data_IF_331874282230
#
_entry.id   IF_331874282230
#
_cell.length_a   1.000
_cell.length_b   1.000
_cell.length_c   1.000
_cell.angle_alpha   90.00
_cell.angle_beta   90.00
_cell.angle_gamma   90.00
#
_symmetry.space_group_name_H-M   'P 1'
#
loop_
_entity.id
_entity.type
_entity.pdbx_description
1 polymer ?
#
# COMPACT_ATOMS: atom_id res chain seq x y z
N UNK A 1 -0.83 74.35 21.13
CA UNK A 1 -0.71 73.16 20.87
C UNK A 1 -0.38 72.03 21.59
N UNK A 2 -0.84 71.11 21.90
CA UNK A 2 -0.41 70.41 22.62
C UNK A 2 1.13 69.37 21.83
N UNK A 3 2.43 69.17 22.11
CA UNK A 3 3.19 68.04 21.61
C UNK A 3 3.05 66.87 22.01
N UNK A 4 3.16 66.26 21.01
CA UNK A 4 3.38 64.64 21.25
C UNK A 4 3.76 64.07 22.29
N UNK A 5 4.68 64.96 22.91
CA UNK A 5 5.25 64.45 23.87
C UNK A 5 4.65 64.45 25.67
N UNK A 6 3.35 65.14 25.00
CA UNK A 6 2.60 65.23 26.32
C UNK A 6 1.38 64.24 26.77
N UNK A 7 1.39 63.01 25.61
CA UNK A 7 0.42 61.94 25.56
C UNK A 7 0.40 61.00 26.29
N UNK A 8 1.56 60.89 26.91
CA UNK A 8 2.13 60.03 28.14
C UNK A 8 3.05 58.91 27.67
N UNK A 9 3.15 58.68 26.47
CA UNK A 9 3.56 57.42 26.35
C UNK A 9 4.56 57.36 25.65
N UNK A 10 5.71 56.49 25.70
CA UNK A 10 7.29 56.40 25.65
C UNK A 10 7.58 56.03 24.28
N UNK A 11 6.28 55.34 23.77
CA UNK A 11 6.54 54.78 21.99
C UNK A 11 6.35 56.17 20.91
N UNK A 12 5.21 57.33 21.57
CA UNK A 12 5.31 58.48 20.88
C UNK A 12 5.99 59.48 21.25
N UNK A 13 6.89 59.63 22.19
CA UNK A 13 7.88 60.54 22.67
C UNK A 13 8.88 60.27 21.78
N UNK A 14 9.12 58.90 21.31
CA UNK A 14 10.29 58.34 20.07
C UNK A 14 10.06 58.89 19.16
N UNK A 15 8.82 58.39 19.01
CA UNK A 15 8.48 58.89 17.27
C UNK A 15 7.99 60.33 17.26
N UNK A 16 8.12 61.25 18.34
CA UNK A 16 7.97 62.53 18.20
C UNK A 16 9.38 63.47 17.64
N UNK A 17 10.67 62.61 17.84
CA UNK A 17 12.08 63.27 17.08
C UNK A 17 12.10 63.50 16.01
N UNK A 18 11.19 62.73 15.16
CA UNK A 18 11.83 62.65 13.83
C UNK A 18 10.33 62.64 12.49
N UNK A 19 9.70 63.19 13.62
CA UNK A 19 8.03 63.18 12.86
C UNK A 19 8.03 63.94 11.39
N UNK A 20 7.88 63.27 10.26
CA UNK A 20 7.78 64.54 9.17
C UNK A 20 5.86 64.39 8.92
N UNK A 21 5.14 65.27 8.99
CA UNK A 21 3.72 65.40 8.51
C UNK A 21 3.41 65.05 7.48
N UNK A 22 3.84 64.14 7.08
CA UNK A 22 3.68 63.34 5.21
C UNK A 22 2.91 62.18 5.80
N UNK A 23 2.23 61.99 4.98
CA UNK A 23 1.42 60.37 4.71
C UNK A 23 1.88 59.26 4.52
N UNK A 24 2.78 59.08 5.90
CA UNK A 24 3.98 57.94 5.28
C UNK A 24 3.13 56.54 6.26
N UNK A 25 3.43 55.19 5.87
CA UNK A 25 3.18 54.35 7.04
C UNK A 25 4.95 54.14 7.42
N UNK A 26 4.62 53.65 8.69
CA UNK A 26 6.43 53.61 10.23
C UNK A 26 6.40 52.19 10.40
N UNK A 27 7.72 51.81 10.05
CA UNK A 27 7.68 50.48 10.61
C UNK A 27 9.10 51.09 11.48
N UNK A 28 9.10 50.88 12.61
CA UNK A 28 10.26 50.67 13.72
C UNK A 28 10.83 49.72 14.36
N UNK A 29 11.59 49.76 15.35
CA UNK A 29 11.85 48.95 16.47
C UNK A 29 12.26 49.65 17.90
N UNK A 30 11.53 49.45 18.96
CA UNK A 30 11.16 50.18 20.40
C UNK A 30 10.81 48.91 21.09
N UNK A 31 11.88 49.16 22.31
CA UNK A 31 11.91 48.27 23.06
C UNK A 31 12.32 46.35 22.66
N UNK A 32 12.75 46.05 21.46
CA UNK A 32 13.57 45.16 21.04
C UNK A 32 11.67 44.56 20.40
N UNK A 33 10.90 45.24 20.47
CA UNK A 33 9.78 45.03 19.48
C UNK A 33 9.51 45.99 18.23
N UNK A 34 9.10 44.92 17.22
CA UNK A 34 8.81 45.89 15.97
C UNK A 34 7.40 46.55 16.05
N UNK A 35 7.10 47.67 15.88
CA UNK A 35 6.06 48.72 15.66
C UNK A 35 5.88 48.92 14.20
N UNK A 36 4.53 48.88 14.03
CA UNK A 36 3.75 49.16 12.90
C UNK A 36 2.85 50.42 12.86
N UNK A 37 2.52 51.66 12.04
CA UNK A 37 2.09 52.54 12.29
C UNK A 37 1.82 53.38 11.01
N UNK A 38 1.48 54.27 11.12
CA UNK A 38 1.30 55.32 10.04
C UNK A 38 0.68 56.50 10.41
N UNK A 39 0.93 57.51 9.45
CA UNK A 39 0.37 59.17 9.47
C UNK A 39 -0.18 59.43 8.39
N UNK A 40 -1.30 59.60 8.62
CA UNK A 40 -2.99 59.85 7.55
C UNK A 40 -3.62 61.10 7.89
N UNK A 41 -3.35 62.07 6.51
CA UNK A 41 -4.13 63.69 6.55
C UNK A 41 -5.32 63.08 6.63
N UNK A 42 -6.51 63.52 7.79
CA UNK A 42 -7.66 63.67 7.32
C UNK A 42 -8.24 65.52 7.28
N UNK A 43 -9.23 65.67 6.10
CA UNK A 43 -9.98 66.42 5.58
C UNK A 43 -11.03 66.69 6.58
N UNK A 44 -11.11 67.61 7.62
CA UNK A 44 -12.74 67.72 7.94
C UNK A 44 -13.67 68.84 7.21
N UNK A 45 -14.28 68.48 7.37
CA UNK A 45 -15.14 69.42 6.79
C UNK A 45 -15.20 71.06 7.71
N UNK A 46 -14.57 72.17 7.26
CA UNK A 46 -14.53 73.44 8.32
C UNK A 46 -13.03 73.65 7.80
N UNK A 47 -12.41 73.32 6.89
CA UNK A 47 -10.76 73.69 6.30
C UNK A 47 -9.91 73.65 7.47
N UNK A 48 -9.72 72.52 7.81
CA UNK A 48 -8.75 72.44 9.16
C UNK A 48 -8.39 70.76 8.52
N UNK A 49 -6.86 70.84 7.92
CA UNK A 49 -6.13 69.67 8.22
C UNK A 49 -6.10 69.16 9.78
N UNK A 50 -5.94 67.85 9.54
CA UNK A 50 -5.69 66.96 10.68
C UNK A 50 -4.55 65.76 10.34
N UNK A 51 -3.67 65.58 11.27
CA UNK A 51 -2.40 64.52 11.21
C UNK A 51 -2.86 63.47 12.05
N UNK A 52 -3.60 62.10 11.99
CA UNK A 52 -3.80 61.17 12.98
C UNK A 52 -2.61 60.15 12.39
N UNK A 53 -1.82 59.69 13.68
CA UNK A 53 -0.84 59.19 13.52
C UNK A 53 -1.66 57.94 14.69
N UNK A 54 -1.29 56.60 13.89
CA UNK A 54 -1.72 55.45 14.66
C UNK A 54 -0.40 54.49 14.66
N UNK A 55 -0.14 54.06 15.78
CA UNK A 55 0.93 52.90 15.80
C UNK A 55 0.07 51.93 17.11
N UNK A 56 0.74 50.64 16.50
CA UNK A 56 0.36 49.26 17.36
C UNK A 56 1.65 48.23 17.11
N UNK A 57 1.70 47.68 17.82
CA UNK A 57 2.86 46.16 17.86
C UNK A 57 2.71 45.21 16.91
N UNK A 58 3.61 45.07 16.23
CA UNK A 58 3.11 44.25 15.18
C UNK A 58 2.93 42.80 15.82
N UNK A 59 3.50 42.06 17.11
CA UNK A 59 3.20 40.96 17.59
C UNK A 59 1.19 40.61 17.75
N UNK A 60 0.78 42.01 18.13
CA UNK A 60 -0.58 41.48 18.63
C UNK A 60 -1.89 41.41 17.10
N UNK A 61 -0.61 42.23 16.58
CA UNK A 61 -1.74 41.77 14.83
C UNK A 61 -1.18 40.71 14.13
N UNK A 62 -0.09 39.99 14.94
CA UNK A 62 0.52 38.97 14.14
C UNK A 62 0.00 37.35 15.15
N UNK A 63 -0.50 37.98 16.51
CA UNK A 63 -0.63 37.03 17.71
C UNK A 63 -1.84 36.16 16.97
N UNK A 64 -2.71 36.54 16.47
CA UNK A 64 -4.18 35.51 16.65
C UNK A 64 -3.31 34.33 14.82
N UNK A 65 -2.63 35.16 13.44
CA UNK A 65 -1.63 34.09 13.05
C UNK A 65 -0.87 33.49 13.47
N UNK A 66 0.15 33.65 14.30
CA UNK A 66 1.23 32.74 14.47
C UNK A 66 0.69 31.38 15.67
N UNK A 67 -0.52 31.80 16.46
CA UNK A 67 -1.25 30.12 17.14
C UNK A 67 -1.92 29.63 15.38
N UNK A 68 -2.39 30.16 14.90
CA UNK A 68 -2.94 29.47 13.83
C UNK A 68 -2.30 28.68 13.08
N UNK A 69 -0.83 29.65 12.68
CA UNK A 69 0.65 28.55 12.33
C UNK A 69 0.66 27.44 12.82
N UNK A 70 0.89 27.51 14.36
CA UNK A 70 1.61 26.58 15.58
C UNK A 70 0.54 25.79 15.58
N UNK A 71 -0.45 25.73 15.65
CA UNK A 71 -1.81 24.84 15.42
C UNK A 71 -2.17 23.90 14.40
N UNK A 72 -1.12 24.33 13.07
CA UNK A 72 -1.89 23.88 11.80
C UNK A 72 -0.69 23.14 11.88
N UNK A 73 0.45 23.27 11.97
CA UNK A 73 2.03 22.78 12.34
C UNK A 73 1.86 21.56 12.83
N UNK A 74 1.57 21.68 14.01
CA UNK A 74 1.21 20.49 15.02
C UNK A 74 -0.04 19.34 14.64
N UNK A 75 -1.28 19.48 13.70
CA UNK A 75 -1.99 18.86 13.17
C UNK A 75 -1.36 18.30 11.94
N UNK A 76 -0.55 19.04 10.70
CA UNK A 76 -0.18 18.30 10.16
C UNK A 76 1.19 17.54 10.38
N UNK A 77 1.89 17.73 10.99
CA UNK A 77 2.96 16.71 12.47
C UNK A 77 2.24 15.48 12.65
N UNK A 78 0.84 15.28 13.37
CA UNK A 78 0.03 14.67 13.84
C UNK A 78 -0.75 13.46 12.47
N UNK A 79 -0.93 14.58 11.78
CA UNK A 79 -1.39 13.47 10.19
C UNK A 79 0.16 12.48 9.92
N UNK A 80 1.01 13.12 9.82
CA UNK A 80 2.18 12.95 8.95
C UNK A 80 2.42 11.27 9.56
N UNK A 81 2.53 11.66 11.06
CA UNK A 81 2.94 10.38 12.16
C UNK A 81 1.79 9.41 12.13
N UNK A 82 0.85 10.06 11.88
CA UNK A 82 -0.12 8.51 11.80
C UNK A 82 -0.37 7.99 10.42
N UNK A 83 -0.18 8.60 9.14
CA UNK A 83 -0.29 8.41 7.95
C UNK A 83 0.64 6.96 7.70
N UNK A 84 2.25 7.25 8.43
CA UNK A 84 3.28 5.91 8.69
C UNK A 84 2.94 4.41 8.87
N UNK A 85 2.31 5.10 9.79
CA UNK A 85 1.58 3.13 10.60
C UNK A 85 0.53 2.90 10.06
N UNK A 86 -0.56 4.05 9.05
CA UNK A 86 -1.34 3.19 8.67
C UNK A 86 -1.15 2.72 7.04
N UNK A 87 -0.44 3.58 6.43
CA UNK A 87 -0.09 2.63 5.05
C UNK A 87 1.31 1.20 4.98
N UNK A 88 1.99 1.51 6.69
CA UNK A 88 2.71 0.46 6.45
C UNK A 88 1.80 -1.00 7.14
N UNK A 89 0.79 -0.39 7.66
CA UNK A 89 -0.40 -1.65 7.50
C UNK A 89 -0.68 -2.04 7.12
N UNK A 90 -1.44 -1.26 5.86
CA UNK A 90 -1.87 -1.79 4.38
C UNK A 90 -1.24 -2.35 3.58
N UNK A 91 0.04 -1.52 3.50
CA UNK A 91 0.74 -2.65 2.61
C UNK A 91 1.36 -3.69 3.26
N UNK A 92 1.92 -3.87 4.69
CA UNK A 92 1.82 -5.93 4.67
C UNK A 92 0.83 -6.98 5.06
N UNK A 93 -0.52 -5.79 5.37
CA UNK A 93 -1.83 -6.75 5.19
C UNK A 93 -1.92 -7.09 3.46
N UNK A 94 -1.69 -6.14 2.50
CA UNK A 94 -1.52 -6.76 1.10
C UNK A 94 -0.31 -7.26 0.97
N UNK A 95 1.16 -6.94 1.04
CA UNK A 95 1.82 -7.93 0.45
C UNK A 95 2.25 -9.49 1.42
N UNK A 96 2.00 -9.28 2.32
CA UNK A 96 2.32 -10.67 2.96
C UNK A 96 1.73 -11.92 2.40
N UNK A 97 -0.13 -11.80 2.72
CA UNK A 97 -0.60 -12.65 1.31
C UNK A 97 0.03 -13.15 -0.06
N UNK A 98 0.34 -12.15 -0.20
CA UNK A 98 1.05 -11.56 -2.00
C UNK A 98 2.02 -12.98 -1.94
N UNK A 99 2.87 -12.57 -1.25
CA UNK A 99 4.48 -13.49 -0.98
C UNK A 99 4.49 -14.85 -0.70
N UNK A 100 2.84 -15.62 -0.11
CA UNK A 100 2.81 -16.35 0.46
C UNK A 100 2.01 -17.03 -0.96
N UNK A 101 1.18 -16.39 -1.29
CA UNK A 101 0.79 -17.30 -3.06
C UNK A 101 1.64 -17.36 -4.25
N UNK A 102 2.76 -16.03 -3.63
CA UNK A 102 3.85 -16.32 -4.96
C UNK A 102 5.05 -17.58 -4.92
N UNK A 103 5.01 -18.12 -3.64
CA UNK A 103 5.86 -19.14 -2.98
C UNK A 103 4.72 -20.36 -3.37
N UNK A 104 3.45 -20.37 -3.46
CA UNK A 104 2.39 -21.52 -3.41
C UNK A 104 2.44 -21.86 -4.84
N UNK A 105 2.40 -20.91 -5.68
CA UNK A 105 2.85 -20.98 -7.30
C UNK A 105 3.85 -21.45 -7.48
N UNK A 106 5.28 -20.97 -7.17
CA UNK A 106 6.45 -21.88 -6.94
C UNK A 106 6.67 -23.12 -6.86
N UNK A 107 5.76 -24.10 -5.87
CA UNK A 107 5.50 -25.45 -5.56
C UNK A 107 4.86 -26.06 -6.43
N UNK A 108 3.96 -25.54 -6.78
CA UNK A 108 2.91 -25.93 -8.32
C UNK A 108 3.97 -25.94 -9.16
N UNK A 109 4.57 -24.86 -9.41
CA UNK A 109 5.55 -24.76 -10.86
C UNK A 109 7.13 -26.29 -10.91
N UNK A 110 7.07 -26.49 -9.38
CA UNK A 110 8.11 -27.81 -8.98
C UNK A 110 7.27 -29.06 -8.61
N UNK A 111 6.10 -28.74 -9.45
CA UNK A 111 5.13 -29.87 -8.88
C UNK A 111 4.89 -30.66 -7.82
N UNK A 112 5.36 -29.76 -6.67
CA UNK A 112 4.77 -29.77 -5.22
C UNK A 112 3.49 -29.68 -4.79
N UNK A 113 2.94 -30.71 -4.73
CA UNK A 113 1.36 -30.60 -4.08
C UNK A 113 1.19 -30.99 -2.81
N UNK A 114 2.42 -31.69 -2.00
CA UNK A 114 2.19 -31.73 -0.81
C UNK A 114 2.01 -31.28 0.25
N UNK A 115 1.49 -29.92 0.36
CA UNK A 115 1.43 -28.83 1.31
C UNK A 115 -0.67 -28.44 0.47
N UNK A 116 -1.31 -28.46 2.16
CA UNK A 116 -2.35 -27.63 1.75
C UNK A 116 -2.60 -26.31 1.43
N UNK A 117 -2.95 -25.68 0.54
CA UNK A 117 -3.19 -24.25 0.78
C UNK A 117 -3.93 -23.92 1.17
N UNK A 118 -3.11 -23.14 2.51
CA UNK A 118 -4.40 -22.16 3.96
C UNK A 118 -3.81 -20.85 3.62
N UNK A 119 -4.27 -19.89 2.30
CA UNK A 119 -3.96 -18.44 2.65
C UNK A 119 -5.40 -18.06 2.76
N UNK A 120 -6.06 -17.57 4.02
CA UNK A 120 -7.28 -16.46 4.13
C UNK A 120 -6.41 -15.05 3.98
N UNK A 121 -7.14 -13.97 3.09
CA UNK A 121 -6.79 -12.88 2.89
C UNK A 121 -8.03 -12.10 3.84
N UNK A 122 -7.95 -10.98 4.18
CA UNK A 122 -8.91 -10.33 4.60
C UNK A 122 -9.18 -8.82 3.79
N UNK A 123 -8.29 -9.13 2.73
CA UNK A 123 -8.93 -8.46 0.81
C UNK A 123 -9.36 -9.41 -0.12
N UNK A 124 -10.73 -9.36 0.08
CA UNK A 124 -12.19 -10.26 -0.70
C UNK A 124 -11.01 -10.58 -2.00
N UNK A 125 -10.60 -9.67 -2.95
CA UNK A 125 -9.57 -10.02 -4.31
C UNK A 125 -8.07 -10.90 -4.25
N UNK A 126 -7.81 -10.70 -3.21
CA UNK A 126 -6.91 -11.55 -2.61
C UNK A 126 -7.02 -13.14 -2.08
N UNK A 127 -8.49 -13.10 -1.19
CA UNK A 127 -9.09 -14.34 -1.03
C UNK A 127 -9.65 -14.84 -2.10
N UNK A 128 -9.96 -14.52 -3.22
CA UNK A 128 -10.93 -14.86 -4.72
C UNK A 128 -9.98 -15.80 -5.34
N UNK A 129 -8.38 -14.64 -5.40
CA UNK A 129 -7.05 -15.30 -6.01
C UNK A 129 -6.80 -16.37 -5.50
N UNK A 130 -6.32 -16.71 -3.91
CA UNK A 130 -6.41 -17.75 -2.78
C UNK A 130 -7.04 -19.46 -3.05
N UNK A 131 -8.45 -18.68 -3.56
CA UNK A 131 -9.51 -19.70 -3.85
C UNK A 131 -8.98 -20.50 -5.32
N UNK A 132 -9.03 -19.47 -6.45
CA UNK A 132 -8.83 -19.55 -7.49
C UNK A 132 -7.47 -20.65 -8.10
N UNK A 133 -6.29 -20.18 -7.00
CA UNK A 133 -4.94 -20.79 -7.02
C UNK A 133 -5.45 -22.61 -6.31
N UNK A 134 -6.09 -22.40 -5.45
CA UNK A 134 -6.86 -23.89 -4.87
C UNK A 134 -7.39 -24.49 -5.80
N UNK A 135 -8.56 -24.46 -6.07
CA UNK A 135 -8.75 -24.90 -7.56
C UNK A 135 -8.19 -25.48 -8.05
N UNK A 136 -6.98 -24.82 -8.82
CA UNK A 136 -5.65 -25.19 -9.71
C UNK A 136 -5.42 -26.13 -9.87
N UNK A 137 -4.58 -26.06 -8.07
CA UNK A 137 -3.46 -27.29 -7.50
C UNK A 137 -4.39 -28.26 -7.53
N UNK A 138 -5.85 -28.08 -7.35
CA UNK A 138 -6.26 -29.40 -6.76
C UNK A 138 -6.62 -30.19 -8.24
N UNK A 139 -7.16 -29.52 -9.27
CA UNK A 139 -6.81 -30.11 -10.59
C UNK A 139 -6.06 -30.80 -11.07
N UNK A 140 -4.94 -30.09 -11.17
CA UNK A 140 -3.51 -29.91 -11.54
C UNK A 140 -3.09 -31.64 -11.02
N UNK A 141 -3.31 -31.39 -9.53
CA UNK A 141 -3.13 -33.13 -8.52
C UNK A 141 -3.24 -34.18 -8.74
N UNK A 142 -5.20 -34.01 -9.03
CA UNK A 142 -6.14 -35.04 -9.38
C UNK A 142 -5.54 -35.37 -10.88
N UNK A 143 -5.28 -34.76 -11.95
CA UNK A 143 -5.05 -35.07 -13.51
C UNK A 143 -3.68 -35.96 -13.31
N UNK A 144 -2.46 -35.53 -12.46
CA UNK A 144 -1.14 -36.12 -12.25
C UNK A 144 -1.77 -37.39 -11.76
N UNK A 145 -2.58 -37.81 -10.72
CA UNK A 145 -3.16 -39.09 -9.90
C UNK A 145 -3.69 -39.78 -10.76
N UNK A 146 -4.83 -39.39 -11.92
CA UNK A 146 -5.30 -40.33 -13.04
C UNK A 146 -4.43 -40.49 -14.02
N UNK A 147 -3.30 -39.51 -14.46
CA UNK A 147 -2.07 -40.57 -15.88
C UNK A 147 -1.27 -41.41 -14.53
N UNK A 148 -0.93 -40.98 -12.87
CA UNK A 148 -0.33 -42.41 -12.57
C UNK A 148 -1.13 -43.43 -12.68
N UNK A 149 -2.29 -43.41 -12.13
CA UNK A 149 -3.48 -44.44 -11.88
C UNK A 149 -3.66 -45.74 -13.36
N UNK A 150 -3.28 -44.79 -14.46
CA UNK A 150 -3.60 -45.36 -15.76
C UNK A 150 -2.35 -45.83 -16.37
N UNK A 151 -1.10 -45.00 -15.96
CA UNK A 151 0.42 -45.22 -16.39
C UNK A 151 0.68 -46.60 -15.41
N UNK A 152 0.35 -46.39 -14.08
CA UNK A 152 0.72 -48.27 -13.33
C UNK A 152 -0.36 -48.90 -13.44
N UNK A 153 -1.86 -49.20 -13.79
CA UNK A 153 -2.48 -49.72 -14.23
C UNK A 153 -2.29 -49.97 -15.90
N UNK A 154 -1.19 -50.64 -16.20
CA UNK A 154 -1.03 -51.33 -17.02
C UNK A 154 -1.19 -52.93 -16.58
N UNK A 155 -2.13 -53.39 -16.40
CA UNK A 155 -2.33 -54.54 -16.16
C UNK A 155 -1.90 -55.73 -17.09
N UNK A 156 -1.08 -55.36 -17.70
CA UNK A 156 -0.40 -56.11 -18.49
C UNK A 156 -0.86 -57.53 -18.51
N UNK A 157 -0.48 -58.06 -17.52
CA UNK A 157 -1.08 -59.87 -17.09
C UNK A 157 -2.57 -59.56 -17.21
N UNK A 158 -3.26 -58.94 -16.79
CA UNK A 158 -4.76 -59.06 -17.25
C UNK A 158 -5.16 -58.86 -18.78
N UNK A 159 -4.22 -57.84 -19.55
CA UNK A 159 -4.66 -57.80 -20.45
C UNK A 159 -4.42 -59.08 -21.97
N UNK A 160 -3.27 -59.77 -21.41
CA UNK A 160 -2.27 -60.78 -22.27
C UNK A 160 -3.19 -61.94 -21.53
N UNK A 161 -3.85 -62.04 -20.66
CA UNK A 161 -4.85 -63.22 -20.15
C UNK A 161 -5.88 -63.04 -20.57
N UNK A 162 -6.88 -62.07 -20.88
CA UNK A 162 -7.77 -62.06 -22.23
C UNK A 162 -7.92 -62.23 -23.11
N UNK A 163 -6.57 -61.70 -23.79
CA UNK A 163 -6.28 -61.67 -25.48
C UNK A 163 -5.85 -63.05 -25.08
N UNK A 164 -5.19 -63.76 -25.09
CA UNK A 164 -5.00 -65.57 -24.89
C UNK A 164 -6.14 -66.27 -24.41
N UNK A 165 -7.02 -66.15 -23.98
CA UNK A 165 -8.23 -66.77 -23.54
C UNK A 165 -9.22 -66.26 -25.19
N UNK A 166 -9.26 -65.13 -25.82
CA UNK A 166 -10.12 -64.64 -26.90
C UNK A 166 -9.53 -65.30 -27.87
N UNK A 167 -8.28 -65.32 -28.01
CA UNK A 167 -7.56 -66.40 -29.20
C UNK A 167 -8.24 -67.96 -29.24
N UNK A 168 -8.09 -68.27 -27.98
CA UNK A 168 -8.19 -69.77 -27.79
C UNK A 168 -9.38 -70.13 -27.86
N UNK A 169 -10.86 -68.88 -28.00
CA UNK A 169 -11.83 -69.39 -28.17
C UNK A 169 -12.25 -69.17 -29.44
N UNK A 170 -11.61 -68.30 -30.17
CA UNK A 170 -11.57 -67.75 -31.83
C UNK A 170 -11.38 -68.77 -32.49
N UNK A 171 -9.98 -69.39 -32.30
CA UNK A 171 -9.51 -70.19 -33.03
C UNK A 171 -9.88 -71.65 -32.62
N UNK A 172 -10.75 -72.23 -31.58
CA UNK A 172 -11.34 -73.20 -31.41
C UNK A 172 -9.91 -74.40 -31.02
N UNK A 173 -9.39 -73.69 -29.88
CA UNK A 173 -8.12 -74.45 -29.94
C UNK A 173 -7.91 -74.99 -28.58
N UNK A 174 -7.92 -76.11 -27.85
CA UNK A 174 -8.08 -76.40 -26.95
C UNK A 174 -6.97 -76.11 -25.84
N UNK A 175 -6.23 -75.09 -25.85
CA UNK A 175 -4.83 -74.38 -25.31
C UNK A 175 -4.73 -73.46 -26.04
N UNK A 176 -4.02 -72.19 -25.49
CA UNK A 176 -3.08 -71.24 -25.72
C UNK A 176 -2.45 -71.10 -24.83
N UNK A 177 -1.27 -70.69 -25.35
CA UNK A 177 -0.09 -69.90 -24.16
C UNK A 177 0.59 -68.68 -25.07
N UNK A 178 1.16 -67.91 -24.28
CA UNK A 178 1.43 -66.43 -24.62
C UNK A 178 2.76 -66.35 -24.17
N UNK A 179 4.18 -66.01 -24.78
CA UNK A 179 5.18 -65.32 -24.65
C UNK A 179 5.47 -65.08 -24.27
N UNK A 180 6.52 -64.10 -23.52
CA UNK A 180 6.89 -62.29 -23.91
C UNK A 180 8.40 -62.34 -23.79
N UNK A 181 8.70 -61.85 -24.84
CA UNK A 181 10.36 -61.69 -25.07
C UNK A 181 10.89 -60.51 -24.56
N UNK A 182 11.60 -60.18 -23.68
CA UNK A 182 12.89 -60.09 -22.90
C UNK A 182 13.94 -59.70 -23.47
N UNK A 183 13.89 -58.54 -23.98
CA UNK A 183 15.39 -58.47 -25.32
C UNK A 183 16.45 -58.16 -24.72
N UNK A 184 16.60 -57.61 -23.92
CA UNK A 184 18.10 -57.44 -22.68
C UNK A 184 18.44 -58.84 -22.34
N UNK A 185 17.56 -59.73 -22.30
CA UNK A 185 17.98 -61.15 -21.75
C UNK A 185 17.92 -61.86 -22.62
N UNK A 186 17.40 -62.13 -23.50
CA UNK A 186 17.25 -62.57 -24.89
C UNK A 186 16.61 -63.84 -24.69
N UNK A 187 15.37 -63.60 -23.62
CA UNK A 187 15.08 -65.20 -22.80
C UNK A 187 13.11 -64.71 -23.11
N UNK A 188 12.18 -65.71 -23.50
CA UNK A 188 11.00 -66.06 -23.45
C UNK A 188 10.62 -66.25 -22.06
N UNK A 189 9.90 -65.62 -21.54
CA UNK A 189 9.25 -65.86 -20.73
C UNK A 189 7.62 -66.39 -20.65
N UNK A 190 6.90 -67.54 -20.20
CA UNK A 190 5.57 -67.62 -20.41
C UNK A 190 5.22 -66.70 -19.30
N UNK A 191 4.09 -65.79 -19.91
CA UNK A 191 3.27 -65.02 -19.40
C UNK A 191 1.32 -65.76 -18.69
N UNK A 192 1.21 -66.71 -19.16
CA UNK A 192 -0.01 -67.32 -18.98
C UNK A 192 -0.23 -68.46 -19.85
N UNK A 193 -0.88 -69.73 -19.34
CA UNK A 193 -0.80 -71.11 -19.59
C UNK A 193 -2.47 -71.88 -19.44
#
# INVERSE_FOLDING_TARGET
MAKLSELGSDVLDFLSIDLQLESKSLNFKFNEQSWLGGIREMHIPGGHSFFVLMVSPEKELLSSAIKIRDQSLLMTAIIILLTIPIVWLFARKVSSPLRRLANEAELISNFDFSSPVKTHSMIAEVDALSTAMNMMKSTISQFLSLIHSLAGEQNLDTLLQRITQQTMQISEADGAVTYLYKEKENILEPSFM
#
